data_IF_555015849478
#
_entry.id   IF_555015849478
#
_cell.length_a   1.000
_cell.length_b   1.000
_cell.length_c   1.000
_cell.angle_alpha   90.00
_cell.angle_beta   90.00
_cell.angle_gamma   90.00
#
_symmetry.space_group_name_H-M   'P 1'
#
loop_
_entity.id
_entity.type
_entity.pdbx_description
1 polymer ?
#
# COMPACT_ATOMS: atom_id res chain seq x y z
N UNK A 1 35.88 29.39 32.61
CA UNK A 1 35.48 29.76 31.64
C UNK A 1 35.48 28.78 30.56
N UNK A 2 36.89 28.17 29.81
CA UNK A 2 36.86 27.50 28.80
C UNK A 2 36.41 26.23 28.82
N UNK A 3 36.84 25.71 30.51
CA UNK A 3 36.22 24.33 30.58
C UNK A 3 34.90 24.09 30.96
N UNK A 4 34.49 25.31 31.98
CA UNK A 4 33.05 25.30 31.54
C UNK A 4 31.66 25.03 30.24
N UNK A 5 32.72 26.10 29.21
CA UNK A 5 31.39 26.16 28.40
C UNK A 5 31.52 24.69 27.44
N UNK A 6 32.71 23.94 27.51
CA UNK A 6 32.57 22.50 27.22
C UNK A 6 31.87 21.58 27.58
N UNK A 7 31.91 21.83 28.83
CA UNK A 7 30.51 20.11 29.84
C UNK A 7 29.60 21.19 29.41
N UNK A 8 29.22 22.36 29.34
CA UNK A 8 27.81 22.83 29.21
C UNK A 8 27.33 22.53 27.58
N UNK A 9 28.35 22.54 26.63
CA UNK A 9 28.40 22.24 25.55
C UNK A 9 27.79 20.79 25.58
N UNK A 10 28.82 20.20 25.95
CA UNK A 10 28.78 18.68 26.08
C UNK A 10 26.71 18.26 26.82
N UNK A 11 26.44 19.11 27.87
CA UNK A 11 24.79 18.86 28.33
C UNK A 11 24.56 18.82 27.75
N UNK A 12 24.35 19.90 26.86
CA UNK A 12 23.42 20.10 25.82
C UNK A 12 23.31 19.73 24.76
N UNK A 13 24.33 19.05 24.25
CA UNK A 13 24.13 17.78 23.09
C UNK A 13 23.62 16.68 23.71
N UNK A 14 24.01 16.02 24.70
CA UNK A 14 23.18 14.69 25.18
C UNK A 14 21.74 14.98 25.76
N UNK A 15 21.18 16.37 25.83
CA UNK A 15 19.89 16.71 26.06
C UNK A 15 19.13 16.70 25.13
N UNK A 16 19.47 17.11 23.96
CA UNK A 16 19.18 16.89 22.70
C UNK A 16 19.03 15.84 21.91
N UNK A 17 20.16 14.74 22.13
CA UNK A 17 20.56 13.54 21.92
C UNK A 17 19.09 12.82 22.28
N UNK A 18 18.70 12.88 23.93
CA UNK A 18 17.66 12.33 24.40
C UNK A 18 16.54 12.63 23.74
N UNK A 19 16.30 14.13 23.57
CA UNK A 19 14.87 14.70 22.81
C UNK A 19 14.41 14.03 21.62
N UNK A 20 15.58 13.81 20.83
CA UNK A 20 15.43 13.26 19.39
C UNK A 20 15.09 12.03 19.96
N UNK A 21 15.86 10.98 20.63
CA UNK A 21 15.25 9.52 21.00
C UNK A 21 14.06 9.59 21.56
N UNK A 22 13.45 10.46 22.43
CA UNK A 22 12.10 10.46 22.55
C UNK A 22 11.04 10.74 21.57
N UNK A 23 11.41 11.42 20.87
CA UNK A 23 10.44 11.72 19.27
C UNK A 23 10.15 10.35 18.51
N UNK A 24 11.08 9.68 18.60
CA UNK A 24 11.00 8.34 17.61
C UNK A 24 10.10 7.41 18.16
N UNK A 25 9.10 7.03 19.34
CA UNK A 25 8.04 6.67 19.38
C UNK A 25 7.11 6.52 18.73
N UNK A 26 7.07 5.49 17.89
CA UNK A 26 6.16 4.82 17.28
C UNK A 26 4.81 4.97 17.85
N UNK A 27 3.59 5.62 17.24
CA UNK A 27 2.57 5.62 18.11
C UNK A 27 1.98 4.45 18.74
N UNK A 28 2.12 4.20 19.81
CA UNK A 28 1.36 3.10 20.54
C UNK A 28 0.56 3.04 20.65
N UNK A 29 -0.68 2.80 19.36
CA UNK A 29 -1.98 2.92 19.69
C UNK A 29 -3.11 1.70 20.27
N UNK A 30 -2.22 1.23 21.54
CA UNK A 30 -2.79 0.68 22.58
C UNK A 30 -2.81 1.04 23.76
N UNK A 31 -3.41 1.99 24.11
CA UNK A 31 -3.14 2.29 25.65
C UNK A 31 -4.14 1.73 26.52
N UNK A 32 -4.12 0.54 26.64
CA UNK A 32 -4.94 -0.75 27.47
C UNK A 32 -4.79 -1.95 26.95
N UNK A 33 -5.32 -3.22 27.66
CA UNK A 33 -5.17 -4.97 27.37
C UNK A 33 -5.30 -4.66 25.98
N UNK A 34 -4.62 -5.05 25.17
CA UNK A 34 -4.91 -5.37 23.87
C UNK A 34 -4.56 -7.04 23.89
N UNK A 35 -5.17 -7.63 23.27
CA UNK A 35 -5.27 -8.77 23.17
C UNK A 35 -4.00 -9.38 22.58
N UNK A 36 -2.97 -10.24 22.78
CA UNK A 36 -1.77 -10.88 21.86
C UNK A 36 -2.25 -11.63 21.49
N UNK A 37 -2.66 -10.66 20.18
CA UNK A 37 -2.44 -11.27 18.38
C UNK A 37 -1.08 -11.29 18.20
N UNK A 38 -0.20 -11.93 18.64
CA UNK A 38 1.48 -12.48 18.37
C UNK A 38 2.33 -11.98 17.33
N UNK A 39 1.29 -12.35 15.84
CA UNK A 39 2.07 -12.59 14.51
C UNK A 39 0.97 -11.52 13.05
N UNK A 40 1.28 -9.89 13.46
CA UNK A 40 0.76 -9.39 12.59
C UNK A 40 1.16 -8.23 12.61
N UNK A 41 1.55 -8.00 10.98
CA UNK A 41 2.15 -6.46 11.33
C UNK A 41 0.87 -5.29 11.40
N UNK A 42 1.46 -4.16 11.24
CA UNK A 42 -0.14 -3.16 11.13
C UNK A 42 0.88 -1.88 10.39
N UNK A 43 -0.08 -1.61 9.04
CA UNK A 43 0.35 -0.90 8.34
C UNK A 43 -0.71 0.12 8.10
N UNK A 44 -0.14 1.37 7.99
CA UNK A 44 -1.01 3.02 7.71
C UNK A 44 -0.64 2.73 6.60
N UNK A 45 -1.74 3.17 5.26
CA UNK A 45 -1.67 3.38 4.00
C UNK A 45 -2.58 4.40 3.79
N UNK A 46 -2.03 5.32 3.36
CA UNK A 46 -2.47 6.46 3.18
C UNK A 46 -3.72 6.33 1.51
N UNK A 47 -4.30 7.24 1.16
CA UNK A 47 -5.16 7.44 0.57
C UNK A 47 -4.70 7.56 -1.04
N UNK A 48 -5.16 5.83 -1.83
CA UNK A 48 -4.29 5.96 -2.89
C UNK A 48 -5.39 5.52 -4.06
N UNK A 49 -4.71 5.81 -5.55
CA UNK A 49 -5.88 5.36 -6.96
C UNK A 49 -5.72 3.72 -7.32
N UNK A 50 -5.90 3.00 -7.87
CA UNK A 50 -5.55 1.72 -7.98
C UNK A 50 -6.84 1.59 -9.80
N UNK A 51 -6.30 0.73 -10.51
CA UNK A 51 -6.86 0.28 -11.80
C UNK A 51 -7.33 -1.39 -10.72
N UNK A 52 -8.98 -1.01 -10.81
CA UNK A 52 -9.61 -2.35 -10.68
C UNK A 52 -10.39 -3.10 -11.82
N UNK A 53 -10.29 -4.85 -11.39
CA UNK A 53 -11.51 -5.00 -12.72
C UNK A 53 -11.94 -6.65 -11.58
N UNK A 54 -12.51 -6.57 -11.51
CA UNK A 54 -13.75 -7.86 -11.67
C UNK A 54 -13.01 -9.47 -11.70
N UNK A 55 -12.82 -9.75 -10.55
CA UNK A 55 -12.48 -11.90 -10.75
C UNK A 55 -14.10 -12.64 -10.88
N UNK A 56 -14.71 -13.29 -11.57
CA UNK A 56 -15.61 -14.39 -12.09
C UNK A 56 -15.76 -15.20 -11.01
N UNK A 57 -14.48 -15.81 -10.39
CA UNK A 57 -15.06 -16.60 -9.67
C UNK A 57 -13.04 -17.23 -8.51
N UNK A 58 -13.29 -17.93 -7.79
CA UNK A 58 -12.16 -18.45 -7.25
C UNK A 58 -11.40 -19.12 -8.22
N UNK A 59 -11.41 -19.67 -8.73
CA UNK A 59 -10.65 -20.57 -10.05
C UNK A 59 -9.54 -19.76 -10.50
N UNK A 60 -8.40 -20.26 -9.99
CA UNK A 60 -7.07 -19.44 -10.72
C UNK A 60 -7.30 -19.17 -12.28
N UNK A 61 -8.32 -20.13 -13.19
CA UNK A 61 -8.06 -19.69 -14.75
C UNK A 61 -8.81 -17.81 -15.02
N UNK A 62 -9.82 -17.90 -13.85
CA UNK A 62 -10.36 -16.72 -13.71
C UNK A 62 -9.68 -15.15 -12.89
N UNK A 63 -8.82 -15.89 -12.04
CA UNK A 63 -7.59 -14.70 -11.44
C UNK A 63 -6.56 -14.14 -12.70
N UNK A 64 -6.30 -15.59 -13.45
CA UNK A 64 -5.36 -14.98 -14.15
C UNK A 64 -6.28 -14.62 -15.68
N UNK A 65 -7.36 -14.52 -15.62
CA UNK A 65 -8.10 -13.76 -17.15
C UNK A 65 -8.76 -12.36 -15.62
N UNK A 66 -8.46 -11.92 -15.05
CA UNK A 66 -8.54 -10.54 -14.67
C UNK A 66 -7.22 -10.19 -14.69
N UNK A 67 -5.91 -10.69 -14.09
CA UNK A 67 -4.89 -10.17 -14.76
C UNK A 67 -4.31 -9.71 -15.59
N UNK A 68 -4.79 -10.37 -17.14
CA UNK A 68 -5.04 -10.50 -18.54
C UNK A 68 -5.44 -9.29 -18.66
N UNK A 69 -6.45 -8.81 -18.02
CA UNK A 69 -7.68 -7.41 -18.41
C UNK A 69 -6.77 -6.77 -17.79
N UNK A 70 -6.32 -6.54 -16.79
CA UNK A 70 -5.11 -5.55 -16.49
C UNK A 70 -3.79 -4.99 -16.99
N UNK A 71 -3.46 -5.97 -17.39
CA UNK A 71 -2.37 -6.22 -18.53
C UNK A 71 -2.58 -5.06 -19.57
N UNK A 72 -3.67 -5.85 -20.63
CA UNK A 72 -4.14 -5.33 -21.17
C UNK A 72 -4.42 -4.17 -21.01
N UNK A 73 -5.14 -3.57 -20.48
CA UNK A 73 -5.66 -1.96 -20.30
C UNK A 73 -4.16 -0.93 -19.82
N UNK A 74 -2.98 -1.59 -19.46
CA UNK A 74 -2.02 -1.15 -18.61
C UNK A 74 -1.01 -0.50 -19.97
N UNK A 75 -1.07 -1.27 -20.93
CA UNK A 75 -0.27 -1.34 -22.36
C UNK A 75 -1.15 -0.91 -23.42
N UNK A 76 -2.57 -0.69 -23.44
CA UNK A 76 -3.51 0.38 -24.20
C UNK A 76 -3.01 1.92 -23.69
N UNK A 77 -2.74 2.18 -22.20
CA UNK A 77 -2.80 3.48 -21.30
C UNK A 77 -1.00 3.99 -21.88
N UNK A 78 -0.13 2.70 -22.56
CA UNK A 78 1.12 3.17 -22.27
C UNK A 78 0.99 3.75 -23.93
N UNK A 79 0.49 3.34 -24.42
CA UNK A 79 0.57 3.17 -26.23
C UNK A 79 -0.32 4.55 -26.23
N UNK A 80 -0.91 5.09 -25.82
CA UNK A 80 -1.68 6.15 -25.64
C UNK A 80 -0.46 7.58 -25.36
N UNK A 81 0.00 7.25 -24.47
CA UNK A 81 1.04 7.77 -24.14
C UNK A 81 1.50 8.42 -22.57
N UNK A 82 0.41 7.59 -22.16
CA UNK A 82 0.34 7.58 -20.50
C UNK A 82 1.77 7.38 -19.91
N UNK A 83 2.25 7.84 -19.19
CA UNK A 83 3.78 7.62 -18.77
C UNK A 83 3.55 7.16 -17.07
N UNK A 84 4.30 6.30 -16.77
CA UNK A 84 4.20 6.11 -15.69
C UNK A 84 5.41 6.89 -14.81
N UNK A 85 6.22 6.39 -13.38
CA UNK A 85 7.34 6.90 -12.89
C UNK A 85 8.29 6.71 -13.29
N UNK A 86 9.89 7.35 -13.48
CA UNK A 86 10.62 7.10 -13.35
C UNK A 86 11.30 5.43 -13.26
N UNK A 87 10.94 5.17 -12.19
CA UNK A 87 10.77 3.77 -11.32
C UNK A 87 9.75 2.81 -11.52
N UNK A 88 8.84 3.15 -12.78
CA UNK A 88 7.71 2.29 -12.28
C UNK A 88 6.62 2.42 -14.22
N UNK A 89 6.38 1.54 -14.75
CA UNK A 89 5.30 1.85 -15.53
C UNK A 89 4.07 1.95 -14.85
N UNK A 90 3.19 2.54 -15.88
CA UNK A 90 1.97 2.83 -15.55
C UNK A 90 1.01 1.79 -14.68
N UNK A 91 1.15 0.47 -14.94
CA UNK A 91 0.40 -0.79 -14.14
C UNK A 91 1.52 -1.99 -13.65
N UNK A 92 2.79 -1.67 -13.82
CA UNK A 92 3.82 -2.74 -13.48
C UNK A 92 4.37 -2.70 -12.03
N UNK A 93 2.95 -2.67 -10.84
CA UNK A 93 3.41 -2.29 -9.21
C UNK A 93 3.19 -3.38 -8.57
N UNK A 94 3.74 -3.25 -7.49
CA UNK A 94 3.52 -4.17 -6.65
C UNK A 94 3.54 -3.75 -5.40
N UNK A 95 2.25 -4.54 -4.22
CA UNK A 95 1.44 -5.67 -4.37
C UNK A 95 0.60 -5.55 -5.77
N UNK A 96 0.06 -6.65 -6.25
CA UNK A 96 -1.31 -6.49 -6.71
C UNK A 96 -2.71 -7.07 -5.38
N UNK A 97 -3.49 -6.69 -5.79
CA UNK A 97 -4.23 -6.78 -3.95
C UNK A 97 -5.72 -7.76 -4.73
N UNK A 98 -5.68 -8.59 -4.33
CA UNK A 98 -6.82 -9.48 -4.65
C UNK A 98 -8.03 -8.83 -3.05
N UNK A 99 -9.28 -8.65 -3.42
CA UNK A 99 -10.37 -8.39 -2.04
C UNK A 99 -11.53 -9.60 -2.46
N UNK A 100 -11.48 -10.07 -1.62
CA UNK A 100 -13.56 -10.72 -1.22
C UNK A 100 -14.05 -10.09 -0.97
N UNK A 101 -15.35 -9.54 -1.24
CA UNK A 101 -16.56 -8.99 -0.59
C UNK A 101 -17.72 -10.40 -0.29
N UNK A 102 -17.73 -10.68 1.45
CA UNK A 102 -18.99 -11.52 1.64
C UNK A 102 -20.14 -11.18 1.82
N UNK A 103 -21.29 -11.72 0.95
CA UNK A 103 -22.48 -10.65 1.15
C UNK A 103 -23.42 -11.97 1.26
N UNK A 104 -24.79 -11.80 1.47
CA UNK A 104 -26.13 -12.43 1.17
C UNK A 104 -26.37 -13.35 0.36
N UNK A 105 -25.09 -13.36 -0.86
CA UNK A 105 -25.06 -14.39 -1.93
C UNK A 105 -23.53 -14.63 -2.25
N UNK A 106 -23.42 -15.31 -3.82
CA UNK A 106 -22.08 -15.54 -3.59
C UNK A 106 -20.66 -14.60 -3.91
N UNK A 107 -19.55 -14.67 -2.93
CA UNK A 107 -18.52 -14.06 -2.79
C UNK A 107 -18.63 -13.47 -3.90
N UNK A 108 -18.14 -11.77 -3.66
CA UNK A 108 -17.88 -10.66 -4.51
C UNK A 108 -15.96 -10.77 -4.77
N UNK A 109 -15.53 -10.87 -5.95
CA UNK A 109 -13.82 -10.83 -6.17
C UNK A 109 -13.50 -9.83 -6.81
N UNK A 110 -12.62 -8.96 -6.47
CA UNK A 110 -11.68 -8.04 -7.15
C UNK A 110 -10.39 -8.31 -7.51
N UNK A 111 -9.72 -8.13 -8.84
CA UNK A 111 -8.00 -7.82 -9.18
C UNK A 111 -7.90 -6.05 -8.75
N UNK A 112 -6.76 -5.67 -7.89
CA UNK A 112 -6.74 -4.34 -7.91
C UNK A 112 -4.95 -4.05 -8.16
N UNK A 113 -4.61 -3.31 -9.02
CA UNK A 113 -3.24 -3.11 -9.59
C UNK A 113 -2.77 -1.26 -8.65
N UNK A 114 -2.22 -0.70 -8.38
CA UNK A 114 -1.56 0.26 -7.90
C UNK A 114 -1.55 1.44 -8.55
N UNK A 115 -1.31 2.70 -8.62
CA UNK A 115 -0.70 3.45 -9.47
C UNK A 115 -0.22 4.78 -8.65
N UNK A 116 1.33 4.34 -9.13
CA UNK A 116 2.21 4.98 -8.42
C UNK A 116 1.70 7.00 -8.42
N UNK A 117 1.71 7.73 -7.04
CA UNK A 117 1.81 8.95 -7.71
C UNK A 117 2.54 9.75 -8.26
N UNK A 118 2.04 10.48 -9.25
CA UNK A 118 3.05 10.98 -9.86
C UNK A 118 2.38 10.76 -11.18
N UNK A 119 1.78 9.24 -11.73
CA UNK A 119 1.65 9.01 -13.22
C UNK A 119 0.52 9.83 -13.47
N UNK A 120 0.33 9.78 -14.52
CA UNK A 120 -0.55 10.69 -15.91
C UNK A 120 -1.70 9.98 -15.41
N UNK A 121 -3.14 10.46 -15.01
CA UNK A 121 -4.06 9.72 -14.62
C UNK A 121 -4.76 9.14 -15.94
N UNK A 122 -4.67 7.57 -16.07
CA UNK A 122 -5.69 6.79 -16.87
C UNK A 122 -6.33 7.09 -17.60
N UNK A 123 -6.82 6.90 -18.72
CA UNK A 123 -8.03 7.47 -18.78
C UNK A 123 -9.00 5.72 -19.09
N UNK A 124 -10.42 6.16 -18.71
CA UNK A 124 -11.09 5.10 -18.00
C UNK A 124 -11.80 4.40 -19.29
N UNK A 125 -11.23 4.10 -20.58
CA UNK A 125 -11.66 3.60 -21.71
C UNK A 125 -12.10 2.09 -21.76
N UNK A 126 -11.89 1.45 -20.83
CA UNK A 126 -12.38 0.21 -20.91
C UNK A 126 -13.61 -0.45 -20.11
N UNK A 127 -14.89 -0.68 -19.88
CA UNK A 127 -15.97 -0.94 -19.44
C UNK A 127 -15.63 -1.68 -18.12
N UNK A 128 -14.30 -2.86 -18.61
CA UNK A 128 -14.41 -3.81 -17.59
C UNK A 128 -13.17 -3.33 -16.41
N UNK A 129 -12.37 -2.43 -16.55
CA UNK A 129 -11.58 -1.93 -15.94
C UNK A 129 -12.05 -0.50 -15.08
N UNK A 130 -11.84 -0.31 -13.90
CA UNK A 130 -12.39 0.98 -12.78
C UNK A 130 -10.90 1.43 -12.27
N UNK A 131 -10.93 3.40 -12.25
CA UNK A 131 -10.46 3.53 -11.39
C UNK A 131 -11.26 3.65 -10.08
N UNK A 132 -10.55 2.88 -8.70
CA UNK A 132 -10.67 3.06 -7.83
C UNK A 132 -10.11 3.75 -7.26
N UNK A 133 -10.56 4.85 -6.31
CA UNK A 133 -9.94 5.57 -5.22
C UNK A 133 -10.84 4.64 -3.76
N UNK A 134 -9.52 4.23 -3.35
CA UNK A 134 -8.99 3.73 -1.81
C UNK A 134 -8.89 4.60 -0.45
N UNK A 135 -9.25 4.94 0.27
CA UNK A 135 -8.75 6.13 1.21
C UNK A 135 -8.12 5.41 2.06
N UNK A 136 -7.71 6.55 2.76
CA UNK A 136 -6.72 5.77 3.82
C UNK A 136 -6.91 5.04 5.02
N UNK A 137 -6.46 4.08 5.74
CA UNK A 137 -7.02 3.46 5.97
C UNK A 137 -5.29 2.51 7.15
N UNK A 138 -5.67 2.01 8.19
CA UNK A 138 -4.90 0.96 8.98
C UNK A 138 -5.25 -0.44 8.40
N UNK A 139 -4.31 -1.19 7.82
CA UNK A 139 -4.41 -2.54 8.28
C UNK A 139 -3.91 -3.47 8.94
N UNK A 140 -4.22 -4.27 9.14
CA UNK A 140 -3.91 -5.75 9.83
C UNK A 140 -2.97 -6.66 8.76
N UNK A 141 -2.27 -6.72 8.88
CA UNK A 141 -1.60 -7.75 7.80
C UNK A 141 -0.92 -9.13 8.31
N UNK A 142 -1.59 -10.12 8.12
CA UNK A 142 -0.73 -11.64 8.22
C UNK A 142 0.27 -12.10 6.83
N UNK A 143 1.38 -12.57 6.88
CA UNK A 143 2.32 -12.85 5.93
C UNK A 143 2.17 -14.78 6.01
N UNK A 144 2.44 -15.17 5.18
CA UNK A 144 2.59 -16.49 5.17
C UNK A 144 3.39 -17.10 3.50
N UNK A 145 4.39 -17.48 4.08
CA UNK A 145 5.51 -18.04 3.08
C UNK A 145 5.03 -19.22 2.48
N UNK A 146 4.96 -19.45 1.15
CA UNK A 146 4.53 -20.45 0.57
C UNK A 146 5.61 -21.16 0.48
N UNK A 147 6.07 -22.12 0.35
CA UNK A 147 7.54 -23.28 -0.14
C UNK A 147 7.08 -23.97 -1.80
N UNK A 148 7.27 -22.88 -2.67
CA UNK A 148 7.08 -23.28 -4.28
C UNK A 148 7.86 -24.45 -4.51
#
# INVERSE_FOLDING_TARGET
VHQESVIMAQVMFALFALFLVSVCTGQDFCAGKCPHYKDFEVRLYDASTWITTKIDSSRSSDVLAANSRLKDYAKKQTEAGIRGTESASVCDTWPALVKVTDGKGDPEFSLSWFIPPGTTKPENSDPLVQLESKPEATLYVSSYFVNL
#
